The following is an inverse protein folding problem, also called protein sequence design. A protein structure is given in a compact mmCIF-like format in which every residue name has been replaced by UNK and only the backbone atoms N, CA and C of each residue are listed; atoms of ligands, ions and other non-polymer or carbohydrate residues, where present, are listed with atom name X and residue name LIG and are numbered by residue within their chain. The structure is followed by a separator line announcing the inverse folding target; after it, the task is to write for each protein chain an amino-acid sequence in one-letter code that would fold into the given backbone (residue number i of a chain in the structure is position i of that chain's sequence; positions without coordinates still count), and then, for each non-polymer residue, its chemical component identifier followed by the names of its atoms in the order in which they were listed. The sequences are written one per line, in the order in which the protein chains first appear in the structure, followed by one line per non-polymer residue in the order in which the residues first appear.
data_IF_635170651806
#
_entry.id   IF_635170651806
#
_cell.length_a   1.000
_cell.length_b   1.000
_cell.length_c   1.000
_cell.angle_alpha   90.00
_cell.angle_beta   90.00
_cell.angle_gamma   90.00
#
_symmetry.space_group_name_H-M   'P 1'
#
loop_
_entity.id
_entity.type
_entity.pdbx_description
1 polymer ?
#
# COMPACT_ATOMS: atom_id res chain seq x y z
N UNK A 1 6.27 3.37 18.51
CA UNK A 1 5.18 3.83 17.35
C UNK A 1 5.90 4.87 16.40
N UNK A 2 6.69 4.99 14.69
CA UNK A 2 7.03 5.89 14.33
C UNK A 2 6.14 6.66 13.26
N UNK A 3 5.96 7.64 13.45
CA UNK A 3 4.83 8.80 12.43
C UNK A 3 5.29 8.58 10.74
N UNK A 4 4.73 7.82 10.02
CA UNK A 4 5.10 7.98 8.32
C UNK A 4 4.12 8.54 7.39
N UNK A 5 4.73 9.23 6.39
CA UNK A 5 3.34 9.60 5.13
C UNK A 5 4.20 9.32 4.02
N UNK A 6 3.32 8.45 3.36
CA UNK A 6 2.85 7.32 2.01
C UNK A 6 2.68 8.49 1.12
N UNK A 7 3.43 8.49 -0.04
CA UNK A 7 3.34 9.00 -1.36
C UNK A 7 3.38 7.99 -2.57
N UNK A 8 2.35 8.08 -2.99
CA UNK A 8 2.29 7.12 -4.34
C UNK A 8 2.83 8.41 -5.26
N UNK A 9 3.73 7.60 -6.32
CA UNK A 9 3.97 7.96 -7.78
C UNK A 9 3.11 7.83 -8.91
N UNK A 10 3.01 8.46 -10.09
CA UNK A 10 2.55 8.49 -10.41
C UNK A 10 1.74 6.57 -11.32
N UNK A 11 0.62 6.07 -11.08
CA UNK A 11 0.36 4.53 -11.10
C UNK A 11 0.73 4.20 -12.22
N UNK A 12 0.87 2.74 -12.62
CA UNK A 12 1.53 1.97 -13.66
C UNK A 12 0.10 0.95 -13.73
N UNK A 13 -0.09 0.70 -15.22
CA UNK A 13 -1.65 -0.36 -15.28
C UNK A 13 -1.23 -1.46 -13.98
N UNK A 14 -0.72 -1.97 -13.32
CA UNK A 14 -0.99 -2.93 -12.80
C UNK A 14 0.08 -2.61 -11.67
N UNK A 15 0.42 -1.78 -11.50
CA UNK A 15 1.22 -1.30 -10.02
C UNK A 15 1.28 0.02 -9.50
N UNK A 16 1.51 0.11 -8.14
CA UNK A 16 2.27 1.74 -7.97
C UNK A 16 3.03 1.33 -7.12
N UNK A 17 4.12 2.23 -7.49
CA UNK A 17 5.36 3.08 -6.59
C UNK A 17 4.86 3.79 -4.94
N UNK A 18 5.14 3.38 -3.91
CA UNK A 18 5.06 4.19 -2.63
C UNK A 18 6.11 4.21 -2.16
N UNK A 19 6.47 5.71 -1.73
CA UNK A 19 7.36 5.85 -0.94
C UNK A 19 7.54 6.31 0.57
N UNK A 20 8.17 5.64 1.16
CA UNK A 20 7.59 5.71 2.94
C UNK A 20 8.39 6.93 3.42
N UNK A 21 8.22 7.45 3.68
CA UNK A 21 8.56 9.04 4.48
C UNK A 21 8.44 9.22 5.82
N UNK A 22 9.86 9.64 6.39
CA UNK A 22 9.43 10.17 7.86
C UNK A 22 10.37 11.45 8.14
N UNK A 23 9.69 11.54 9.38
CA UNK A 23 10.13 13.38 9.62
C UNK A 23 10.87 13.97 10.56
N UNK A 24 12.59 13.27 10.82
CA UNK A 24 13.35 13.22 11.95
C UNK A 24 13.81 14.22 12.14
N UNK A 25 13.48 15.51 11.66
CA UNK A 25 13.36 16.67 11.92
C UNK A 25 12.10 17.92 12.35
N UNK A 26 11.02 17.02 12.42
CA UNK A 26 9.42 17.56 12.08
C UNK A 26 8.77 17.71 10.98
N UNK A 27 7.63 17.99 11.43
CA UNK A 27 6.55 17.58 10.19
C UNK A 27 6.60 19.01 9.28
N UNK A 28 7.09 19.85 9.46
CA UNK A 28 7.43 21.49 8.68
C UNK A 28 8.78 21.52 8.39
N UNK A 29 9.78 20.20 8.04
CA UNK A 29 10.92 20.54 7.12
C UNK A 29 10.66 19.25 6.57
N UNK A 30 11.68 19.38 5.49
CA UNK A 30 11.83 18.37 3.98
C UNK A 30 11.84 16.87 4.86
N UNK A 31 10.93 15.99 4.38
CA UNK A 31 10.72 14.65 5.00
C UNK A 31 11.79 13.94 4.31
N UNK A 32 12.45 12.80 4.93
CA UNK A 32 13.30 12.00 4.37
C UNK A 32 12.64 10.32 3.53
N UNK A 33 13.16 10.13 2.83
CA UNK A 33 12.66 8.49 2.78
C UNK A 33 13.35 8.04 3.04
N UNK A 34 12.28 6.67 3.56
CA UNK A 34 13.51 5.83 4.27
C UNK A 34 13.28 4.29 3.04
N UNK A 35 12.20 3.92 2.33
CA UNK A 35 12.35 2.81 1.29
C UNK A 35 11.54 3.46 0.40
N UNK A 36 10.94 2.58 -0.74
CA UNK A 36 9.77 2.50 -1.98
C UNK A 36 9.84 1.31 -1.93
N UNK A 37 8.34 1.09 -1.87
CA UNK A 37 7.17 -0.39 -2.24
C UNK A 37 6.24 -0.05 -3.56
N UNK A 38 6.83 -1.19 -4.51
CA UNK A 38 6.23 -1.20 -5.26
C UNK A 38 4.90 -2.30 -4.87
N UNK A 39 3.68 -1.88 -4.82
CA UNK A 39 2.10 -2.30 -4.82
C UNK A 39 1.66 -3.08 -5.95
N UNK A 40 1.92 -4.37 -6.09
CA UNK A 40 1.31 -4.65 -7.40
C UNK A 40 -0.20 -5.13 -7.26
N UNK A 41 -1.17 -5.12 -8.21
CA UNK A 41 -2.56 -5.53 -8.59
C UNK A 41 -2.41 -6.19 -9.14
N UNK A 42 -1.45 -6.95 -10.12
CA UNK A 42 -1.67 -7.45 -11.28
C UNK A 42 -2.88 -8.87 -11.28
N UNK A 43 -3.02 -9.11 -12.72
CA UNK A 43 -4.02 -10.10 -12.99
C UNK A 43 -3.68 -11.31 -12.18
N UNK A 44 -2.30 -11.61 -12.27
CA UNK A 44 -2.06 -12.75 -11.79
C UNK A 44 -2.05 -12.96 -9.88
N UNK A 45 -1.71 -11.66 -9.80
CA UNK A 45 -1.55 -11.64 -8.33
C UNK A 45 -3.29 -12.00 -7.85
N UNK A 46 -4.34 -10.99 -8.33
CA UNK A 46 -5.82 -11.18 -7.87
C UNK A 46 -6.30 -12.55 -7.98
N UNK A 47 -5.95 -12.82 -9.12
CA UNK A 47 -6.19 -14.45 -9.64
C UNK A 47 -5.94 -15.73 -8.13
N UNK A 48 -4.50 -15.64 -7.83
CA UNK A 48 -4.42 -15.93 -7.00
C UNK A 48 -5.16 -15.49 -5.47
N UNK A 49 -5.29 -14.85 -5.05
CA UNK A 49 -6.01 -14.40 -3.86
C UNK A 49 -7.26 -14.87 -4.15
N UNK A 50 -8.18 -14.73 -5.50
CA UNK A 50 -9.66 -15.35 -5.69
C UNK A 50 -9.28 -16.79 -5.38
N UNK A 51 -8.10 -17.92 -5.64
CA UNK A 51 -8.31 -19.13 -5.55
C UNK A 51 -7.93 -19.83 -4.74
N UNK A 52 -7.38 -18.84 -3.67
CA UNK A 52 -7.47 -19.00 -1.90
C UNK A 52 -8.64 -18.72 -1.44
N UNK A 53 -9.81 -18.29 -1.78
CA UNK A 53 -11.67 -18.30 -1.86
C UNK A 53 -11.50 -16.82 -1.07
N UNK A 54 -10.68 -15.50 -1.14
CA UNK A 54 -10.49 -14.32 -0.79
C UNK A 54 -11.65 -14.06 -1.87
N UNK A 55 -12.76 -12.97 -0.99
CA UNK A 55 -13.82 -12.08 -1.61
C UNK A 55 -12.87 -10.96 -2.07
N UNK A 56 -13.59 -9.85 -2.55
CA UNK A 56 -13.15 -8.19 -2.54
C UNK A 56 -12.45 -8.01 -0.60
N UNK A 57 -13.24 -8.10 0.37
CA UNK A 57 -13.23 -7.11 1.08
C UNK A 57 -11.95 -7.97 1.77
N UNK A 58 -11.55 -9.30 2.04
CA UNK A 58 -10.66 -10.08 2.24
C UNK A 58 -9.66 -9.73 1.69
N UNK A 59 -9.70 -9.73 0.30
CA UNK A 59 -8.63 -8.85 -0.84
C UNK A 59 -8.18 -7.99 -0.46
N UNK A 60 -8.81 -6.69 -0.22
CA UNK A 60 -8.11 -5.24 0.31
C UNK A 60 -7.81 -5.41 1.60
N UNK A 61 -8.01 -6.10 2.45
CA UNK A 61 -7.41 -6.48 3.85
C UNK A 61 -5.61 -6.79 4.00
N UNK A 62 -6.21 -8.00 2.89
CA UNK A 62 -4.88 -8.83 2.70
C UNK A 62 -3.34 -7.69 2.34
N UNK A 63 -4.33 -6.30 1.09
CA UNK A 63 -3.28 -5.45 0.80
C UNK A 63 -2.56 -4.72 1.78
N UNK A 64 -4.08 -4.45 2.93
CA UNK A 64 -3.68 -3.17 4.04
C UNK A 64 -2.74 -3.82 4.94
N UNK A 65 -3.21 -5.38 5.08
CA UNK A 65 -2.21 -5.71 6.68
C UNK A 65 -0.80 -5.65 5.25
N UNK A 66 -0.54 -6.60 4.52
CA UNK A 66 1.19 -6.64 3.47
C UNK A 66 1.74 -5.73 3.52
N UNK A 67 0.61 -4.20 3.28
CA UNK A 67 1.69 -2.99 2.84
C UNK A 67 1.92 -2.34 4.58
N UNK A 68 1.28 -2.80 5.46
CA UNK A 68 1.67 -2.61 6.96
C UNK A 68 2.85 -4.01 7.36
N UNK A 69 2.71 -4.44 7.48
CA UNK A 69 4.02 -5.60 7.52
C UNK A 69 5.22 -5.15 6.67
N UNK A 70 5.15 -5.14 5.41
CA UNK A 70 6.34 -4.24 4.69
C UNK A 70 7.19 -3.49 5.03
N UNK A 71 6.22 -2.37 5.50
CA UNK A 71 7.13 -1.01 5.82
C UNK A 71 7.54 -1.20 7.27
N UNK A 72 6.56 -2.18 7.92
CA UNK A 72 7.48 -2.37 9.37
C UNK A 72 8.53 -3.21 9.19
N UNK A 73 8.55 -4.10 8.32
CA UNK A 73 9.93 -4.63 8.42
C UNK A 73 11.28 -3.65 7.86
N UNK A 74 10.52 -3.07 6.91
CA UNK A 74 11.95 -2.07 6.21
C UNK A 74 11.85 -0.93 7.40
N UNK A 75 11.46 -0.84 8.37
CA UNK A 75 11.45 0.44 9.38
C UNK A 75 12.06 -0.12 11.12
N UNK A 76 11.86 -1.49 10.84
CA UNK A 76 11.90 -2.48 12.12
C UNK A 76 11.60 -1.63 13.07
N UNK A 77 10.70 -1.38 13.20
CA UNK A 77 9.25 -1.05 14.24
C UNK A 77 8.15 -0.66 14.06
N UNK A 78 7.38 -0.58 14.87
CA UNK A 78 5.52 -0.44 14.83
C UNK A 78 5.29 1.22 14.28
N UNK A 79 4.63 1.21 13.16
CA UNK A 79 4.36 2.49 12.26
C UNK A 79 2.71 3.40 12.57
N UNK A 80 2.72 4.51 12.40
CA UNK A 80 1.64 5.31 11.87
C UNK A 80 1.40 6.03 10.66
N UNK A 81 0.41 5.52 10.19
CA UNK A 81 0.12 6.36 8.65
C UNK A 81 -0.14 7.92 9.53
N UNK A 82 0.11 8.80 9.27
CA UNK A 82 -0.27 10.60 9.14
C UNK A 82 -0.72 11.04 7.48
N UNK A 83 -0.73 10.17 7.08
CA UNK A 83 -0.85 10.84 5.24
C UNK A 83 -0.67 9.77 4.65
N UNK A 84 -1.42 9.93 2.97
CA UNK A 84 -1.15 9.10 1.71
C UNK A 84 -2.24 7.48 2.10
N UNK A 85 -2.49 7.01 2.82
CA UNK A 85 -2.96 5.94 3.43
C UNK A 85 -4.05 5.56 2.33
N UNK A 86 -5.06 6.47 2.70
CA UNK A 86 -6.23 6.29 1.82
C UNK A 86 -6.59 6.77 0.55
N UNK A 87 -5.00 7.18 -0.27
CA UNK A 87 -5.07 7.85 -1.25
C UNK A 87 -4.60 6.34 -1.97
N UNK A 88 -4.20 5.64 -1.57
CA UNK A 88 -2.75 4.33 -1.89
C UNK A 88 -3.95 3.39 -1.99
N UNK A 89 -5.03 3.02 -0.78
CA UNK A 89 -6.18 2.27 -0.56
C UNK A 89 -6.85 2.66 -1.74
N UNK A 90 -7.42 3.55 -2.25
CA UNK A 90 -8.47 3.85 -2.81
C UNK A 90 -7.78 3.38 -4.47
N UNK A 91 -6.42 3.69 -4.57
CA UNK A 91 -6.28 3.18 -6.07
C UNK A 91 -6.29 1.77 -6.01
N UNK A 92 -5.62 1.20 -5.28
CA UNK A 92 -5.62 -0.54 -4.67
C UNK A 92 -7.23 -0.80 -4.91
N UNK A 93 -8.22 -0.33 -3.65
CA UNK A 93 -9.59 -0.94 -4.22
C UNK A 93 -10.14 -0.59 -5.31
N UNK A 94 -9.79 0.57 -6.42
CA UNK A 94 -10.29 0.60 -7.57
C UNK A 94 -9.82 -0.46 -8.18
N UNK A 95 -8.40 -0.66 -8.12
CA UNK A 95 -7.75 -2.07 -9.42
C UNK A 95 -8.34 -3.07 -8.91
N UNK A 96 -8.36 -3.36 -7.67
CA UNK A 96 -8.64 -4.83 -7.27
C UNK A 96 -10.13 -5.00 -7.77
N UNK A 97 -11.41 -4.02 -7.56
CA UNK A 97 -12.73 -4.16 -7.68
C UNK A 97 -12.77 -4.79 -9.41
N UNK A 98 -12.27 -4.38 -10.21
CA UNK A 98 -12.63 -4.44 -11.37
C UNK A 98 -12.52 -6.29 -11.72
N UNK A 99 -11.40 -6.90 -11.05
CA UNK A 99 -11.57 -8.08 -11.30
C UNK A 99 -13.09 -9.25 -10.13
N UNK A 100 -13.21 -8.34 -9.36
CA UNK A 100 -14.24 -9.38 -8.66
C UNK A 100 -15.81 -8.70 -9.37
N UNK A 101 -16.05 -7.67 -9.73
CA UNK A 101 -16.97 -7.34 -10.31
C UNK A 101 -17.66 -7.85 -11.83
N UNK A 102 -16.29 -8.34 -12.59
CA UNK A 102 -16.68 -8.91 -13.32
C UNK A 102 -16.54 -10.73 -13.50
N UNK A 103 -17.27 -11.23 -12.41
CA UNK A 103 -17.76 -12.75 -12.08
C UNK A 103 -19.19 -12.30 -11.92
#
# INVERSE_FOLDING_TARGET
MKEIQLRMDPPFFNSVDVAVLDFPKGLKEAPRQRCKITVEFAAFDIKQLQKQGLNFEAAIEHYKTWLYEVVKVHLAQDWICIGGWDQVMALVESRVKAYYDAE
#
